data_IF_363473736010
#
_entry.id   IF_363473736010
#
_cell.length_a   1.000
_cell.length_b   1.000
_cell.length_c   1.000
_cell.angle_alpha   90.00
_cell.angle_beta   90.00
_cell.angle_gamma   90.00
#
_symmetry.space_group_name_H-M   'P 1'
#
loop_
_entity.id
_entity.type
_entity.pdbx_description
1 polymer ?
#
# COMPACT_ATOMS: atom_id res chain seq x y z
N UNK A 1 24.99 83.52 14.74
CA UNK A 1 26.63 82.84 14.47
C UNK A 1 25.39 81.91 13.42
N UNK A 2 25.75 82.16 12.26
CA UNK A 2 24.24 81.18 10.93
C UNK A 2 25.92 80.40 10.30
N UNK A 3 25.89 79.50 10.16
CA UNK A 3 26.38 78.14 9.48
C UNK A 3 26.06 77.87 8.44
N UNK A 4 26.39 77.86 7.72
CA UNK A 4 25.67 77.33 6.20
C UNK A 4 26.25 76.40 5.68
N UNK A 5 25.46 75.07 4.90
CA UNK A 5 25.47 74.04 4.49
C UNK A 5 25.37 73.59 3.12
N UNK A 6 26.36 74.13 2.04
CA UNK A 6 26.57 73.58 0.93
C UNK A 6 25.83 72.72 0.48
N UNK A 7 24.78 72.23 -0.35
CA UNK A 7 24.46 70.33 -1.18
C UNK A 7 25.69 70.03 -1.63
N UNK A 8 25.44 68.76 -1.43
CA UNK A 8 26.37 67.95 -2.21
C UNK A 8 25.74 67.16 -3.42
N UNK A 9 26.35 67.09 -5.06
CA UNK A 9 25.47 66.38 -6.05
C UNK A 9 25.03 64.67 -5.84
N UNK A 10 24.13 64.51 -6.19
CA UNK A 10 24.06 62.88 -6.25
C UNK A 10 24.48 62.66 -7.62
N UNK A 11 25.16 61.36 -7.49
CA UNK A 11 25.84 60.50 -8.47
C UNK A 11 24.61 60.01 -8.71
N UNK A 12 24.43 59.93 -9.92
CA UNK A 12 22.99 58.51 -10.25
C UNK A 12 23.77 57.73 -10.60
N UNK A 13 23.72 56.43 -10.32
CA UNK A 13 24.17 55.21 -10.52
C UNK A 13 23.26 54.40 -11.81
N UNK A 14 23.42 54.37 -12.48
CA UNK A 14 22.88 53.93 -13.65
C UNK A 14 23.11 52.40 -13.84
N UNK A 15 22.07 51.55 -13.17
CA UNK A 15 22.27 50.15 -12.81
C UNK A 15 21.77 49.52 -14.61
N UNK A 16 22.94 48.69 -15.19
CA UNK A 16 22.57 47.97 -16.55
C UNK A 16 21.99 46.40 -15.52
N UNK A 17 20.71 46.59 -15.89
CA UNK A 17 19.85 45.04 -15.66
C UNK A 17 20.22 44.23 -16.99
N UNK A 18 21.63 43.38 -16.77
CA UNK A 18 21.34 42.35 -17.63
C UNK A 18 19.90 41.33 -17.89
N UNK A 19 19.95 41.10 -19.12
CA UNK A 19 18.59 40.16 -18.72
C UNK A 19 19.31 38.76 -18.03
N UNK A 20 18.46 38.05 -17.46
CA UNK A 20 18.88 37.01 -16.95
C UNK A 20 18.45 35.68 -18.16
N UNK A 21 19.47 35.05 -18.09
CA UNK A 21 19.51 33.73 -19.09
C UNK A 21 18.32 33.13 -18.43
N UNK A 22 17.15 32.55 -19.12
CA UNK A 22 16.69 31.95 -18.33
C UNK A 22 17.20 30.21 -18.26
N UNK A 23 16.97 29.31 -16.90
CA UNK A 23 17.85 27.69 -17.39
C UNK A 23 16.98 27.30 -18.46
N UNK A 24 17.78 26.93 -19.67
CA UNK A 24 17.70 26.05 -20.69
C UNK A 24 17.41 24.28 -19.98
N UNK A 25 16.00 23.90 -20.03
CA UNK A 25 15.92 22.46 -19.22
C UNK A 25 16.72 21.61 -19.66
N UNK A 26 17.59 20.84 -19.09
CA UNK A 26 18.35 19.87 -19.72
C UNK A 26 17.41 19.02 -20.28
N UNK A 27 17.67 18.46 -21.60
CA UNK A 27 16.69 17.03 -21.64
C UNK A 27 17.75 16.35 -20.13
N UNK A 28 16.41 15.79 -19.42
CA UNK A 28 16.29 14.57 -18.65
C UNK A 28 17.71 13.75 -19.19
N UNK A 29 19.07 13.28 -18.95
CA UNK A 29 19.55 12.27 -19.38
C UNK A 29 18.98 11.27 -18.32
N UNK A 30 18.05 10.63 -18.73
CA UNK A 30 17.09 9.29 -17.89
C UNK A 30 18.03 8.07 -18.26
N UNK A 31 18.96 7.82 -17.17
CA UNK A 31 19.74 6.85 -16.90
C UNK A 31 18.54 5.59 -16.89
N UNK A 32 18.72 4.75 -17.49
CA UNK A 32 17.37 3.25 -17.28
C UNK A 32 18.07 3.47 -15.84
N UNK A 33 16.30 2.78 -15.57
CA UNK A 33 16.33 2.60 -14.25
C UNK A 33 16.83 1.20 -13.98
N UNK A 34 17.20 0.48 -13.02
CA UNK A 34 17.25 -0.71 -12.44
C UNK A 34 16.29 -1.86 -12.85
N UNK A 35 16.04 -2.87 -13.53
CA UNK A 35 14.99 -3.71 -13.63
C UNK A 35 15.01 -4.97 -12.70
N UNK A 36 13.83 -5.30 -11.82
CA UNK A 36 13.87 -6.52 -10.97
C UNK A 36 12.64 -7.40 -11.50
N UNK A 37 13.11 -8.93 -11.96
CA UNK A 37 12.56 -10.03 -11.83
C UNK A 37 12.25 -9.62 -13.61
N UNK A 38 11.06 -10.19 -14.31
CA UNK A 38 10.54 -10.19 -15.64
C UNK A 38 9.04 -10.42 -15.80
N UNK A 39 8.45 -10.55 -16.73
CA UNK A 39 6.89 -10.26 -17.04
C UNK A 39 6.62 -11.60 -17.74
N UNK A 40 5.62 -12.49 -17.37
CA UNK A 40 5.27 -14.03 -17.14
C UNK A 40 3.92 -13.56 -18.12
N UNK A 41 3.88 -14.14 -19.59
CA UNK A 41 2.29 -13.43 -20.41
C UNK A 41 1.80 -14.55 -20.61
N UNK A 42 0.43 -15.08 -20.08
CA UNK A 42 0.11 -16.78 -20.25
C UNK A 42 -1.27 -16.62 -21.01
N UNK A 43 -1.48 -15.90 -20.93
CA UNK A 43 -3.22 -15.12 -22.00
C UNK A 43 -2.92 -14.02 -23.08
N UNK A 44 -3.28 -14.20 -24.28
CA UNK A 44 -3.39 -12.64 -24.81
C UNK A 44 -3.91 -11.62 -24.25
N UNK A 45 -5.01 -11.73 -23.54
CA UNK A 45 -5.47 -10.66 -23.09
C UNK A 45 -4.76 -9.77 -21.76
N UNK A 46 -3.33 -9.95 -21.39
CA UNK A 46 -2.75 -9.55 -20.86
C UNK A 46 -2.06 -8.37 -21.55
N UNK A 47 -1.55 -8.52 -22.40
CA UNK A 47 -1.13 -7.17 -23.42
C UNK A 47 -2.20 -6.29 -23.41
N UNK A 48 -3.05 -6.65 -23.09
CA UNK A 48 -4.75 -5.14 -23.01
C UNK A 48 -4.02 -4.27 -21.42
N UNK A 49 -3.10 -5.53 -20.70
CA UNK A 49 -3.44 -4.49 -19.50
C UNK A 49 -1.70 -4.26 -18.96
N UNK A 50 -1.00 -4.86 -19.56
CA UNK A 50 0.55 -4.69 -19.57
C UNK A 50 1.01 -4.37 -20.79
N UNK A 51 1.54 -3.31 -21.51
CA UNK A 51 2.15 -3.25 -22.50
C UNK A 51 3.62 -4.55 -23.19
N UNK A 52 3.08 -4.46 -24.22
CA UNK A 52 4.88 -5.25 -24.33
C UNK A 52 5.61 -4.45 -24.14
N UNK A 53 6.98 -5.14 -23.81
CA UNK A 53 8.18 -4.55 -23.69
C UNK A 53 8.22 -3.68 -22.47
N UNK A 54 7.06 -3.71 -21.23
CA UNK A 54 6.92 -3.36 -20.20
C UNK A 54 8.45 -4.23 -19.40
N UNK A 55 8.74 -3.02 -18.12
CA UNK A 55 9.52 -3.53 -17.12
C UNK A 55 9.23 -3.52 -15.71
N UNK A 56 9.71 -4.67 -15.35
CA UNK A 56 9.48 -3.71 -13.29
C UNK A 56 10.52 -2.71 -13.18
N UNK A 57 10.26 -1.64 -13.07
CA UNK A 57 11.17 -0.58 -12.62
C UNK A 57 11.59 -0.47 -11.23
N UNK A 58 13.03 -0.30 -10.72
CA UNK A 58 13.38 -0.50 -9.28
C UNK A 58 12.89 1.05 -9.24
N UNK A 59 12.78 1.81 -8.30
CA UNK A 59 11.99 3.23 -8.00
C UNK A 59 12.70 3.94 -7.06
N UNK A 60 13.24 2.66 -5.32
CA UNK A 60 13.84 2.75 -4.44
C UNK A 60 14.47 1.39 -4.07
N UNK A 61 14.92 1.56 -2.95
CA UNK A 61 15.98 -0.01 -2.33
C UNK A 61 16.33 0.01 -1.04
N UNK A 62 16.86 -0.72 -0.22
CA UNK A 62 17.56 -0.43 0.98
C UNK A 62 16.70 -0.75 2.04
N UNK A 63 14.87 -0.71 1.52
CA UNK A 63 13.81 -1.07 3.01
C UNK A 63 13.91 -2.31 3.58
N UNK A 64 13.66 -2.22 4.73
CA UNK A 64 13.78 -3.90 5.97
C UNK A 64 12.19 -4.80 5.21
N UNK A 65 11.28 -4.66 4.70
CA UNK A 65 9.62 -4.45 4.36
C UNK A 65 9.41 -4.00 4.34
N UNK A 66 9.12 -3.56 2.67
CA UNK A 66 7.78 -2.67 1.80
C UNK A 66 6.66 -3.14 2.01
N UNK A 67 5.97 -2.38 2.01
CA UNK A 67 4.37 -2.58 2.47
C UNK A 67 3.49 -1.63 2.09
N UNK A 68 1.64 -1.92 1.72
CA UNK A 68 1.09 -1.00 2.04
C UNK A 68 0.91 0.16 1.25
N UNK A 69 1.02 -0.18 -0.10
CA UNK A 69 1.39 0.98 -1.16
C UNK A 69 -0.01 1.84 -1.29
N UNK A 70 -0.24 2.81 -1.48
CA UNK A 70 -1.16 3.74 -1.90
C UNK A 70 -0.63 5.03 -2.60
N UNK A 71 -1.72 5.46 -3.54
CA UNK A 71 -1.34 6.56 -4.91
C UNK A 71 -2.04 7.74 -3.67
N UNK A 72 -1.20 8.77 -3.71
CA UNK A 72 -1.57 10.35 -2.87
C UNK A 72 -1.91 11.18 -4.29
N UNK A 73 -2.86 10.87 -4.93
CA UNK A 73 -3.23 12.30 -6.05
C UNK A 73 -2.89 13.84 -5.38
N UNK A 74 -3.27 14.37 -4.22
CA UNK A 74 -2.93 15.23 -3.73
C UNK A 74 -1.76 15.48 -3.04
N UNK A 75 -0.94 14.72 -3.05
CA UNK A 75 0.96 14.75 -3.39
C UNK A 75 1.52 14.40 -4.53
N UNK A 76 1.07 13.77 -5.53
CA UNK A 76 1.28 13.13 -6.49
C UNK A 76 2.75 12.04 -6.03
N UNK A 77 2.12 11.86 -5.72
CA UNK A 77 3.02 10.25 -4.73
C UNK A 77 3.10 9.04 -4.53
N UNK A 78 3.64 8.17 -4.50
CA UNK A 78 2.94 6.91 -3.78
C UNK A 78 3.80 7.12 -2.79
N UNK A 79 2.54 6.79 -1.02
CA UNK A 79 2.99 6.13 0.08
C UNK A 79 3.30 4.69 0.36
N UNK A 80 4.35 4.41 1.47
CA UNK A 80 3.83 3.18 1.12
C UNK A 80 4.62 2.62 2.88
N UNK A 81 4.63 1.88 3.57
CA UNK A 81 5.26 1.54 4.58
C UNK A 81 6.52 0.83 4.61
N UNK A 82 7.34 0.94 5.68
CA UNK A 82 8.60 -0.45 5.62
C UNK A 82 8.33 -0.41 7.28
N UNK A 83 7.85 -1.51 7.82
CA UNK A 83 6.93 -2.14 8.64
C UNK A 83 7.95 -2.32 10.37
N UNK A 84 9.19 -3.08 9.52
CA UNK A 84 10.01 -2.79 10.81
C UNK A 84 10.93 -1.41 10.86
N UNK A 85 11.10 -0.81 10.33
CA UNK A 85 11.27 0.28 10.35
C UNK A 85 10.71 1.68 10.90
N UNK A 86 9.11 1.05 11.19
CA UNK A 86 7.88 1.89 11.56
C UNK A 86 7.76 3.71 11.16
N UNK A 87 8.24 3.11 9.91
CA UNK A 87 8.09 4.42 8.92
C UNK A 87 7.41 4.14 7.97
N UNK A 88 6.30 5.27 7.25
CA UNK A 88 5.69 5.48 5.80
C UNK A 88 6.46 6.35 5.56
N UNK A 89 7.34 5.85 4.38
CA UNK A 89 7.69 6.70 3.31
C UNK A 89 6.72 7.01 2.25
N UNK A 90 7.38 8.50 1.43
CA UNK A 90 6.88 9.07 0.20
C UNK A 90 8.11 8.43 -1.15
N UNK A 91 7.26 8.25 -2.09
CA UNK A 91 7.88 8.37 -3.29
C UNK A 91 7.59 9.16 -3.97
N UNK A 92 8.44 9.92 -4.93
CA UNK A 92 7.91 11.17 -6.09
C UNK A 92 9.20 11.31 -7.03
N UNK A 93 8.30 11.21 -8.24
CA UNK A 93 8.97 11.20 -9.45
C UNK A 93 9.73 12.78 -9.51
N UNK A 94 11.03 12.56 -9.85
CA UNK A 94 11.90 13.91 -9.69
C UNK A 94 12.41 14.33 -8.14
N UNK A 95 11.47 13.42 -7.17
CA UNK A 95 11.90 13.73 -6.01
C UNK A 95 12.80 12.67 -5.05
N UNK A 96 12.09 11.42 -5.75
CA UNK A 96 12.89 10.33 -5.46
C UNK A 96 12.15 9.81 -3.52
N UNK A 97 13.14 8.87 -3.11
CA UNK A 97 12.21 8.60 -1.64
C UNK A 97 12.63 9.66 -0.53
N UNK A 98 11.96 9.61 0.19
CA UNK A 98 11.63 10.61 1.09
C UNK A 98 10.95 9.91 2.67
N UNK A 99 10.95 10.42 3.55
CA UNK A 99 10.44 10.05 4.94
C UNK A 99 9.18 11.18 5.20
N UNK A 100 7.99 10.07 5.25
CA UNK A 100 6.42 10.96 5.11
C UNK A 100 6.32 10.91 6.42
N UNK A 101 6.37 9.67 7.45
CA UNK A 101 5.89 9.96 8.44
C UNK A 101 6.51 8.73 9.20
N UNK A 102 7.12 8.56 10.96
CA UNK A 102 7.55 8.29 11.83
C UNK A 102 6.96 8.45 12.80
N UNK A 103 6.96 7.74 13.88
CA UNK A 103 6.54 6.71 13.85
C UNK A 103 5.49 6.58 13.15
N UNK A 104 5.17 5.32 12.39
CA UNK A 104 4.28 5.05 11.45
C UNK A 104 2.92 4.58 12.39
N UNK A 105 3.04 2.96 12.99
CA UNK A 105 2.35 2.36 13.66
C UNK A 105 2.54 1.57 15.19
N UNK A 106 3.82 2.25 15.55
CA UNK A 106 3.98 1.95 17.02
C UNK A 106 4.42 3.15 17.50
N UNK A 107 3.71 3.74 18.71
CA UNK A 107 3.87 5.10 18.81
C UNK A 107 4.84 5.06 20.82
N UNK A 108 4.79 3.98 20.91
CA UNK A 108 5.60 2.86 22.17
C UNK A 108 6.86 3.86 22.14
N UNK A 109 7.93 3.62 23.11
CA UNK A 109 9.29 3.89 23.82
C UNK A 109 10.17 2.63 23.42
N UNK A 110 9.14 1.91 23.88
CA UNK A 110 10.32 0.39 24.00
C UNK A 110 10.08 -0.69 22.23
N UNK A 111 11.12 -1.76 22.05
CA UNK A 111 10.84 -2.33 21.19
C UNK A 111 9.32 -3.40 21.53
N UNK A 112 8.42 -3.11 20.52
CA UNK A 112 7.48 -4.23 20.46
C UNK A 112 7.56 -5.30 19.88
N UNK A 113 8.12 -5.45 18.51
CA UNK A 113 7.78 -6.31 17.87
C UNK A 113 8.99 -6.30 16.84
N UNK A 114 9.49 -7.07 15.93
CA UNK A 114 10.12 -7.30 14.53
C UNK A 114 9.20 -5.79 13.70
N UNK A 115 8.06 -6.50 13.24
CA UNK A 115 6.42 -5.80 12.56
C UNK A 115 5.99 -4.63 13.14
N UNK A 116 6.60 -3.47 13.82
CA UNK A 116 5.54 -2.86 14.67
C UNK A 116 5.06 -1.45 14.10
N UNK A 117 5.74 -1.20 12.75
CA UNK A 117 4.82 -0.51 12.17
C UNK A 117 3.86 -0.16 11.34
N UNK A 118 3.21 0.91 10.66
CA UNK A 118 1.94 0.41 10.13
C UNK A 118 2.28 -0.34 8.60
N UNK A 119 1.26 -0.87 8.14
CA UNK A 119 1.43 -2.38 7.53
C UNK A 119 0.52 -1.95 5.78
N UNK A 120 -0.65 -1.68 5.95
CA UNK A 120 -1.39 -1.63 5.01
C UNK A 120 -1.90 -0.02 5.06
N UNK A 121 -2.15 0.54 3.84
CA UNK A 121 -2.16 2.12 3.55
C UNK A 121 -3.82 2.13 2.55
N UNK A 122 -4.68 2.85 2.36
CA UNK A 122 -5.51 2.97 2.09
C UNK A 122 -6.12 4.89 2.17
N UNK A 123 -6.62 5.14 1.44
CA UNK A 123 -7.44 6.06 1.78
C UNK A 123 -9.39 6.22 1.72
N UNK A 124 -9.45 7.11 2.66
CA UNK A 124 -11.34 7.17 2.56
C UNK A 124 -11.41 8.18 1.84
N UNK A 125 -12.96 7.92 1.43
CA UNK A 125 -14.01 9.25 0.77
C UNK A 125 -13.48 10.67 1.10
N UNK A 126 -13.31 10.83 2.36
CA UNK A 126 -12.83 12.42 2.37
C UNK A 126 -11.31 12.35 2.41
N UNK A 127 -10.24 11.84 1.85
CA UNK A 127 -9.05 12.28 1.77
C UNK A 127 -8.50 11.99 2.63
N UNK A 128 -8.45 10.86 3.50
CA UNK A 128 -7.95 10.86 5.23
C UNK A 128 -6.72 9.71 4.61
N UNK A 129 -5.40 9.44 4.85
CA UNK A 129 -4.86 8.33 5.04
C UNK A 129 -5.18 7.41 5.92
N UNK A 130 -5.76 6.18 6.35
CA UNK A 130 -6.33 5.33 6.90
C UNK A 130 -4.91 4.16 6.85
N UNK A 131 -4.61 3.70 8.14
CA UNK A 131 -3.56 3.14 8.63
C UNK A 131 -3.49 2.09 8.97
N UNK A 132 -3.42 0.85 8.83
CA UNK A 132 -3.38 -0.65 9.53
C UNK A 132 -2.08 -0.56 10.59
N UNK A 133 -2.33 -0.67 11.81
CA UNK A 133 -1.19 -0.27 13.04
C UNK A 133 -0.61 -1.74 13.55
N UNK A 134 -0.01 -2.26 13.25
CA UNK A 134 0.65 -3.50 13.92
C UNK A 134 1.22 -3.26 15.41
N UNK A 135 2.11 -2.09 15.73
CA UNK A 135 2.25 -2.46 17.25
C UNK A 135 1.55 -1.32 18.13
N UNK A 136 0.47 -0.87 17.28
CA UNK A 136 -0.77 0.20 18.20
C UNK A 136 -1.95 -0.58 18.47
N UNK A 137 -1.72 -1.73 17.74
CA UNK A 137 -2.90 -2.70 17.19
C UNK A 137 -4.41 -1.97 17.14
N UNK A 138 -4.49 -0.79 16.15
CA UNK A 138 -5.22 -0.06 15.23
C UNK A 138 -5.70 0.38 14.20
N UNK A 139 -6.81 0.83 14.09
CA UNK A 139 -7.31 1.33 12.48
C UNK A 139 -6.68 2.79 12.79
N UNK A 140 -6.07 3.88 12.26
CA UNK A 140 -6.32 5.07 12.30
C UNK A 140 -6.36 5.76 11.32
N UNK A 141 -6.72 6.83 11.13
CA UNK A 141 -6.78 7.67 10.11
C UNK A 141 -5.77 9.46 9.93
N UNK A 142 -5.43 9.81 9.54
CA UNK A 142 -4.52 10.92 9.00
C UNK A 142 -4.97 11.97 8.51
N UNK A 143 -5.40 13.34 8.16
CA UNK A 143 -5.87 14.01 7.40
C UNK A 143 -4.64 15.25 7.11
N UNK A 144 -4.25 14.75 5.82
CA UNK A 144 -3.53 14.99 4.81
C UNK A 144 -3.58 16.80 4.57
N UNK A 145 -4.75 17.48 4.66
CA UNK A 145 -5.18 18.71 4.57
C UNK A 145 -4.82 19.73 5.51
N UNK A 146 -5.25 19.13 6.97
CA UNK A 146 -5.46 20.11 8.30
C UNK A 146 -4.04 19.85 9.37
N UNK A 147 -3.68 20.46 10.48
CA UNK A 147 -2.76 20.09 10.99
C UNK A 147 -3.14 18.83 12.02
N UNK A 148 -2.60 18.31 12.62
CA UNK A 148 -3.11 17.29 13.85
C UNK A 148 -2.27 16.20 13.40
N UNK A 149 -2.55 14.93 14.28
CA UNK A 149 -2.38 13.80 14.14
C UNK A 149 -3.12 12.47 13.90
N UNK A 150 -2.52 11.57 13.93
CA UNK A 150 -3.47 10.55 13.70
C UNK A 150 -4.72 10.04 14.73
N UNK A 151 -5.58 10.36 14.35
CA UNK A 151 -6.94 9.65 15.01
C UNK A 151 -7.15 7.82 14.74
N UNK A 152 -7.08 7.28 15.94
CA UNK A 152 -7.94 6.25 16.48
C UNK A 152 -9.05 5.99 15.39
N UNK A 153 -9.10 5.38 15.13
CA UNK A 153 -11.02 4.88 14.63
C UNK A 153 -11.61 3.33 14.88
N UNK A 154 -10.35 2.57 15.41
CA UNK A 154 -11.09 1.48 16.19
C UNK A 154 -9.08 0.62 16.59
N UNK A 155 -9.87 0.19 17.71
CA UNK A 155 -8.37 -0.35 18.23
C UNK A 155 -9.10 -2.32 18.93
N UNK A 156 -10.13 -2.16 19.54
CA UNK A 156 -11.17 -3.19 20.04
C UNK A 156 -12.18 -3.62 18.92
N UNK A 157 -12.56 -5.26 19.11
CA UNK A 157 -13.72 -5.74 19.11
C UNK A 157 -14.15 -6.66 20.19
N UNK A 158 -15.09 -6.10 20.32
CA UNK A 158 -16.15 -6.90 21.79
C UNK A 158 -15.45 -6.72 23.08
N UNK A 159 -14.50 -5.61 23.35
CA UNK A 159 -14.01 -5.07 24.37
C UNK A 159 -12.28 -5.90 24.49
N UNK A 160 -12.10 -6.30 23.32
CA UNK A 160 -10.85 -7.40 23.18
C UNK A 160 -9.91 -6.40 22.25
N UNK A 161 -8.75 -6.14 22.55
CA UNK A 161 -7.79 -5.40 21.39
C UNK A 161 -7.55 -6.38 20.88
N UNK A 162 -7.65 -5.80 19.38
CA UNK A 162 -6.63 -6.64 17.51
C UNK A 162 -5.50 -7.51 17.97
N UNK A 163 -5.39 -8.26 16.89
CA UNK A 163 -4.14 -9.03 16.90
C UNK A 163 -2.99 -8.39 16.53
N UNK A 164 -3.13 -7.68 15.36
CA UNK A 164 -2.61 -6.73 14.42
C UNK A 164 -3.16 -6.25 13.45
N UNK A 165 -3.96 -5.19 13.23
CA UNK A 165 -4.78 -5.16 12.04
C UNK A 165 -3.44 -4.84 10.64
N UNK A 166 -3.85 -5.43 9.58
CA UNK A 166 -2.46 -5.55 8.30
C UNK A 166 -3.30 -4.97 7.17
N UNK A 167 -4.34 -5.30 6.67
CA UNK A 167 -4.22 -4.46 5.15
C UNK A 167 -5.76 -4.22 5.45
N UNK A 168 -6.70 -2.88 4.42
CA UNK A 168 -7.43 -2.51 4.33
C UNK A 168 -8.11 -2.18 2.99
N UNK A 169 -9.43 -2.47 2.88
CA UNK A 169 -10.41 -1.16 1.93
C UNK A 169 -11.21 -0.82 1.98
N UNK A 170 -11.54 0.50 1.40
CA UNK A 170 -12.98 1.40 1.63
C UNK A 170 -13.51 1.22 0.46
N UNK A 171 -14.87 1.12 0.74
CA UNK A 171 -16.17 1.15 0.00
C UNK A 171 -16.40 2.70 0.06
N UNK A 172 -17.38 2.97 -1.17
CA UNK A 172 -17.79 4.61 -1.65
C UNK A 172 -18.54 5.01 -0.12
N UNK A 173 -19.43 4.44 0.27
CA UNK A 173 -20.15 4.62 1.65
C UNK A 173 -19.45 5.10 2.95
N UNK A 174 -17.30 4.59 2.82
CA UNK A 174 -16.98 4.82 3.80
C UNK A 174 -16.47 4.06 4.82
N UNK A 175 -16.99 2.86 4.41
CA UNK A 175 -17.18 1.29 5.06
C UNK A 175 -15.57 1.15 5.25
N UNK A 176 -14.55 0.53 6.17
CA UNK A 176 -13.28 -0.13 5.98
C UNK A 176 -13.64 -1.41 6.10
N UNK A 177 -13.20 -2.43 5.15
CA UNK A 177 -12.56 -4.00 5.58
C UNK A 177 -11.58 -3.73 5.48
N UNK A 178 -11.05 -4.52 6.55
CA UNK A 178 -9.54 -4.89 7.34
C UNK A 178 -9.63 -6.16 7.69
N UNK A 179 -8.22 -6.42 7.79
CA UNK A 179 -7.54 -8.00 7.90
C UNK A 179 -7.45 -8.13 9.60
N UNK A 180 -7.00 -9.33 9.91
CA UNK A 180 -6.25 -8.84 12.06
C UNK A 180 -5.66 -10.09 11.89
N UNK A 181 -4.41 -10.49 10.79
CA UNK A 181 -3.85 -11.50 11.29
C UNK A 181 -2.72 -11.44 12.79
N UNK A 182 -1.58 -12.02 12.89
CA UNK A 182 -0.92 -11.90 14.33
C UNK A 182 0.46 -11.18 13.77
N UNK A 183 0.74 -11.08 12.62
CA UNK A 183 2.38 -10.50 12.17
C UNK A 183 2.64 -9.63 12.99
N UNK A 184 2.00 -8.22 13.57
CA UNK A 184 2.61 -7.32 14.35
C UNK A 184 2.79 -7.97 16.03
N UNK A 185 2.16 -9.21 16.17
CA UNK A 185 2.73 -9.09 17.68
C UNK A 185 3.94 -9.66 17.85
N UNK A 186 4.34 -9.98 19.16
CA UNK A 186 5.44 -9.67 19.58
C UNK A 186 6.26 -10.86 19.21
N UNK A 187 6.05 -11.87 18.77
CA UNK A 187 6.44 -13.35 18.40
C UNK A 187 5.25 -13.68 17.29
N UNK A 188 4.68 -12.67 16.75
CA UNK A 188 4.27 -12.97 15.60
C UNK A 188 2.95 -14.33 15.70
N UNK A 189 3.02 -15.08 14.42
CA UNK A 189 2.24 -16.12 14.55
C UNK A 189 2.18 -17.19 15.57
N UNK A 190 3.01 -17.17 16.90
CA UNK A 190 3.58 -18.57 17.34
C UNK A 190 3.50 -17.05 18.57
N UNK A 191 2.86 -16.27 18.98
CA UNK A 191 2.42 -15.19 19.90
C UNK A 191 1.07 -15.67 20.23
N UNK A 192 1.05 -16.28 21.61
CA UNK A 192 -0.08 -16.91 22.83
C UNK A 192 -0.07 -15.84 23.46
N UNK A 193 0.63 -15.10 23.99
CA UNK A 193 0.61 -14.26 25.28
C UNK A 193 -0.27 -13.12 24.93
N UNK A 194 0.49 -12.72 23.85
CA UNK A 194 -0.48 -11.16 23.91
C UNK A 194 -1.72 -10.78 23.43
N UNK A 195 -2.25 -12.11 22.32
CA UNK A 195 -3.37 -12.03 22.02
C UNK A 195 -4.22 -12.32 22.71
N UNK A 196 -5.83 -11.26 22.71
CA UNK A 196 -7.04 -11.31 23.94
C UNK A 196 -8.08 -11.78 22.46
N UNK A 197 -7.89 -11.78 20.95
CA UNK A 197 -8.97 -12.25 20.23
C UNK A 197 -8.40 -13.41 19.70
N UNK A 198 -8.78 -14.48 20.07
CA UNK A 198 -8.03 -16.12 19.76
C UNK A 198 -7.99 -16.71 18.26
N UNK A 199 -8.66 -15.73 17.35
CA UNK A 199 -8.80 -16.17 16.02
C UNK A 199 -8.26 -14.92 15.13
N UNK A 200 -7.89 -14.87 13.75
CA UNK A 200 -7.57 -13.78 13.28
C UNK A 200 -8.57 -13.31 11.96
N UNK A 201 -9.24 -12.56 12.23
CA UNK A 201 -10.55 -11.66 11.72
C UNK A 201 -10.34 -11.30 10.49
N UNK A 202 -11.46 -11.15 9.78
CA UNK A 202 -11.67 -9.89 8.69
C UNK A 202 -12.85 -9.06 9.05
N UNK A 203 -12.45 -8.37 9.20
CA UNK A 203 -14.19 -7.30 9.84
C UNK A 203 -14.38 -6.02 8.70
N UNK A 204 -15.35 -5.57 9.36
CA UNK A 204 -16.07 -4.09 8.75
C UNK A 204 -16.02 -3.04 9.74
N UNK A 205 -15.80 -1.78 9.65
CA UNK A 205 -15.28 -0.95 10.47
C UNK A 205 -16.52 0.18 9.41
N UNK A 206 -17.96 0.77 10.21
CA UNK A 206 -19.10 1.86 9.68
C UNK A 206 -18.19 3.16 9.65
N UNK A 207 -18.48 3.87 8.92
CA UNK A 207 -18.34 5.63 9.28
C UNK A 207 -18.62 5.97 10.80
N UNK A 208 -19.99 5.16 11.47
CA UNK A 208 -20.63 5.93 12.51
C UNK A 208 -19.99 4.76 13.74
N UNK A 209 -18.46 4.12 13.59
CA UNK A 209 -17.63 3.46 14.38
C UNK A 209 -18.03 1.99 15.04
N UNK A 210 -19.24 1.65 14.27
CA UNK A 210 -19.47 -0.24 14.38
C UNK A 210 -18.79 -0.60 13.70
N UNK A 211 -18.13 -1.75 14.31
CA UNK A 211 -17.40 -2.82 13.92
C UNK A 211 -18.37 -4.42 13.92
N UNK A 212 -18.07 -4.67 12.58
CA UNK A 212 -18.65 -6.37 12.70
C UNK A 212 -17.54 -7.37 12.50
N UNK A 213 -17.53 -8.58 12.95
CA UNK A 213 -16.66 -9.52 12.30
C UNK A 213 -17.03 -10.23 11.40
N UNK A 214 -16.86 -10.83 9.88
CA UNK A 214 -17.62 -10.80 8.79
C UNK A 214 -17.03 -12.17 8.96
N UNK A 215 -15.81 -12.82 8.76
CA UNK A 215 -15.15 -14.15 8.96
C UNK A 215 -13.85 -14.30 9.84
N UNK A 216 -13.87 -15.73 10.52
CA UNK A 216 -12.49 -15.81 11.13
C UNK A 216 -12.34 -17.25 10.99
N UNK A 217 -12.34 -17.84 9.50
CA UNK A 217 -12.08 -18.74 9.15
C UNK A 217 -10.58 -19.55 8.45
N UNK A 218 -10.45 -17.93 8.04
CA UNK A 218 -9.09 -17.60 7.20
C UNK A 218 -8.27 -18.21 8.60
N UNK A 219 -7.02 -18.48 8.59
CA UNK A 219 -5.74 -19.18 9.05
C UNK A 219 -4.84 -17.92 9.48
N UNK A 220 -4.48 -17.37 8.10
CA UNK A 220 -3.56 -16.01 8.55
C UNK A 220 -4.70 -14.93 6.75
N UNK A 221 -6.03 -14.24 7.12
CA UNK A 221 -6.05 -13.56 6.25
C UNK A 221 -4.94 -11.94 6.22
N UNK A 222 -5.00 -12.15 4.98
CA UNK A 222 -3.65 -10.91 4.52
C UNK A 222 -4.59 -9.66 3.99
N UNK A 223 -4.41 -9.47 2.43
CA UNK A 223 -4.51 -8.54 1.57
C UNK A 223 -5.81 -8.42 1.48
N UNK A 224 -7.05 -7.81 1.20
CA UNK A 224 -7.91 -7.54 1.02
C UNK A 224 -8.71 -6.28 0.15
N UNK A 225 -10.08 -6.77 -0.64
CA UNK A 225 -9.97 -5.86 -1.85
C UNK A 225 -11.61 -6.30 -2.05
N UNK A 226 -12.20 -4.81 -2.44
CA UNK A 226 -13.93 -5.04 -3.13
C UNK A 226 -13.59 -5.07 -4.97
N UNK A 227 -14.75 -5.91 -5.12
CA UNK A 227 -15.18 -5.79 -6.40
C UNK A 227 -15.11 -4.76 -7.73
N UNK A 228 -15.39 -4.24 -7.80
CA UNK A 228 -15.81 -2.86 -8.53
C UNK A 228 -16.99 -1.74 -8.48
N UNK A 229 -17.95 -3.41 -8.06
CA UNK A 229 -19.66 -3.25 -7.96
C UNK A 229 -19.79 -3.11 -6.63
N UNK A 230 -18.88 -3.23 -5.98
CA UNK A 230 -19.03 -3.72 -4.13
C UNK A 230 -19.79 -4.91 -3.87
N UNK A 231 -19.73 -5.69 -4.63
CA UNK A 231 -20.58 -6.89 -4.21
C UNK A 231 -19.42 -8.37 -3.93
N UNK A 232 -18.20 -8.04 -3.77
CA UNK A 232 -17.34 -9.27 -3.58
C UNK A 232 -16.12 -8.59 -3.05
N UNK A 233 -16.30 -9.34 -1.83
CA UNK A 233 -14.55 -8.91 -1.03
C UNK A 233 -13.54 -10.03 -1.26
N UNK A 234 -12.45 -9.59 -2.06
CA UNK A 234 -11.72 -10.98 -1.88
C UNK A 234 -10.96 -11.00 -0.91
N UNK A 235 -10.34 -12.05 -0.54
CA UNK A 235 -9.32 -11.66 0.83
C UNK A 235 -8.23 -12.75 0.48
N UNK A 236 -6.84 -12.34 0.70
CA UNK A 236 -5.88 -13.28 0.70
C UNK A 236 -5.36 -14.41 1.87
N UNK A 237 -4.94 -15.16 1.69
CA UNK A 237 -4.59 -16.01 2.86
C UNK A 237 -2.98 -16.52 3.11
N UNK A 238 -2.40 -15.96 3.48
CA UNK A 238 -1.16 -16.47 3.43
C UNK A 238 -0.66 -17.72 4.25
N UNK A 239 -1.33 -18.80 4.46
CA UNK A 239 -0.96 -20.56 4.67
C UNK A 239 -0.68 -20.78 3.62
N UNK A 240 1.31 -21.59 3.82
CA UNK A 240 1.43 -22.53 2.91
C UNK A 240 1.28 -23.50 2.75
N UNK A 241 0.55 -24.06 3.76
CA UNK A 241 -0.26 -25.41 3.34
C UNK A 241 -1.92 -25.15 3.01
N UNK A 242 -2.07 -23.63 2.74
CA UNK A 242 -3.31 -23.51 2.32
C UNK A 242 -3.49 -21.99 1.26
N UNK A 243 -2.34 -21.63 0.71
CA UNK A 243 -2.21 -20.41 -0.30
C UNK A 243 -3.13 -19.90 -1.09
N UNK A 244 -4.34 -19.13 -0.86
CA UNK A 244 -5.45 -19.00 -1.07
C UNK A 244 -5.83 -17.21 -1.51
N UNK A 245 -6.37 -17.28 -2.78
CA UNK A 245 -7.28 -15.93 -2.75
C UNK A 245 -8.73 -16.26 -2.30
N UNK A 246 -9.28 -16.15 -1.41
CA UNK A 246 -10.82 -16.30 -1.52
C UNK A 246 -11.83 -14.77 -2.22
N UNK A 247 -13.31 -15.67 -2.71
CA UNK A 247 -13.52 -14.20 -2.73
C UNK A 247 -15.16 -14.93 -2.39
N UNK A 248 -16.02 -13.58 -1.42
CA UNK A 248 -16.68 -13.87 -0.78
C UNK A 248 -17.92 -12.51 -1.01
N UNK A 249 -18.99 -13.53 -1.87
CA UNK A 249 -20.33 -12.40 -1.89
C UNK A 249 -20.75 -11.48 -0.78
N UNK A 250 -20.82 -10.44 -0.98
CA UNK A 250 -21.05 -9.22 0.09
C UNK A 250 -22.71 -8.72 -0.34
N UNK A 251 -23.46 -9.23 0.96
CA UNK A 251 -25.05 -8.21 0.95
C UNK A 251 -24.77 -7.46 1.24
N UNK A 252 -26.35 -6.31 0.86
CA UNK A 252 -26.50 -5.12 0.94
C UNK A 252 -26.60 -4.72 2.90
N UNK A 253 -26.59 -5.70 3.27
CA UNK A 253 -26.51 -5.16 4.89
C UNK A 253 -24.48 -5.10 4.88
N UNK A 254 -24.06 -5.71 4.02
CA UNK A 254 -22.51 -5.56 4.71
C UNK A 254 -22.02 -7.15 5.67
N UNK A 255 -22.98 -8.00 5.39
CA UNK A 255 -22.42 -9.38 5.66
C UNK A 255 -22.19 -10.61 4.86
N UNK A 256 -21.14 -11.54 4.99
CA UNK A 256 -20.69 -12.19 3.61
C UNK A 256 -21.19 -13.58 3.72
N UNK A 257 -21.90 -14.11 2.56
CA UNK A 257 -22.36 -14.99 1.86
C UNK A 257 -21.01 -16.30 2.27
N UNK A 258 -20.93 -17.45 1.90
CA UNK A 258 -20.49 -18.22 2.09
C UNK A 258 -18.92 -17.88 0.84
N UNK A 259 -18.16 -18.15 1.20
CA UNK A 259 -16.64 -18.00 0.36
C UNK A 259 -16.71 -18.95 -1.01
N UNK A 260 -16.26 -18.50 -1.77
CA UNK A 260 -15.60 -19.06 -2.84
C UNK A 260 -13.84 -19.44 -2.60
N UNK A 261 -13.29 -20.29 -3.04
CA UNK A 261 -11.66 -20.50 -3.76
C UNK A 261 -11.68 -19.36 -4.80
N UNK A 262 -11.41 -18.44 -5.21
CA UNK A 262 -10.98 -18.04 -6.62
C UNK A 262 -9.90 -18.68 -7.14
N UNK A 263 -8.51 -18.89 -6.53
CA UNK A 263 -7.36 -19.35 -6.92
C UNK A 263 -6.80 -19.97 -5.66
N UNK A 264 -5.91 -21.24 -6.05
CA UNK A 264 -5.01 -21.92 -4.85
C UNK A 264 -3.66 -21.69 -5.75
N UNK A 265 -3.01 -21.70 -4.95
CA UNK A 265 -1.46 -21.08 -5.17
C UNK A 265 -0.32 -22.19 -4.36
N UNK A 266 -1.26 -22.95 -3.25
CA UNK A 266 -0.67 -23.71 -2.30
C UNK A 266 0.13 -24.72 -3.08
N UNK A 267 0.51 -25.24 -3.95
CA UNK A 267 1.16 -25.73 -4.94
C UNK A 267 2.52 -25.19 -5.23
N UNK A 268 2.65 -24.42 -5.69
CA UNK A 268 3.45 -22.74 -5.98
C UNK A 268 4.48 -22.59 -4.69
N UNK A 269 3.41 -22.35 -3.84
CA UNK A 269 3.80 -21.80 -2.05
C UNK A 269 5.12 -22.59 -1.90
N UNK A 270 4.66 -24.39 -1.65
CA UNK A 270 5.08 -25.51 -1.16
C UNK A 270 6.30 -25.84 -2.20
N UNK A 271 6.91 -25.27 -3.14
CA UNK A 271 7.71 -25.80 -4.38
C UNK A 271 8.85 -25.57 -3.63
N UNK A 272 8.98 -24.38 -3.07
CA UNK A 272 10.59 -24.00 -2.56
C UNK A 272 11.31 -22.78 -3.45
N UNK A 273 10.30 -23.10 -5.13
CA UNK A 273 11.22 -22.35 -6.17
C UNK A 273 10.28 -20.75 -6.32
N UNK A 274 9.55 -20.72 -5.96
CA UNK A 274 8.72 -19.26 -5.66
C UNK A 274 8.75 -18.59 -4.02
N UNK A 275 9.53 -17.17 -3.86
CA UNK A 275 9.32 -16.78 -3.32
C UNK A 275 7.66 -16.25 -2.77
N UNK A 276 7.24 -15.83 -1.51
CA UNK A 276 6.09 -15.33 -0.79
C UNK A 276 5.41 -16.10 -0.79
N UNK A 277 4.19 -15.63 -0.05
CA UNK A 277 2.58 -15.91 -0.19
C UNK A 277 1.69 -15.60 -0.63
N UNK A 278 0.34 -15.41 -0.73
CA UNK A 278 -0.88 -14.28 -1.40
C UNK A 278 -0.57 -13.69 0.02
N UNK A 279 -0.52 -12.43 -0.44
CA UNK A 279 -0.41 -11.32 0.41
C UNK A 279 -1.34 -9.65 0.28
N UNK A 280 -1.07 -8.72 -0.55
CA UNK A 280 -1.57 -7.90 -0.74
C UNK A 280 -2.41 -7.66 -2.34
N UNK A 281 -3.91 -7.18 -2.63
CA UNK A 281 -4.14 -7.45 -3.63
C UNK A 281 -5.26 -6.16 -4.13
N UNK A 282 -5.10 -5.75 -4.92
CA UNK A 282 -5.98 -4.89 -5.99
C UNK A 282 -6.61 -4.89 -6.88
N UNK A 283 -7.93 -4.32 -7.46
CA UNK A 283 -8.75 -4.64 -8.12
C UNK A 283 -8.72 -3.68 -9.12
N UNK A 284 -8.67 -3.83 -10.43
CA UNK A 284 -8.86 -3.18 -11.53
C UNK A 284 -10.16 -2.40 -12.06
N UNK A 285 -10.61 -1.37 -12.57
CA UNK A 285 -12.09 -1.29 -13.23
C UNK A 285 -12.60 -1.95 -13.66
N UNK A 286 -11.86 -3.06 -14.37
CA UNK A 286 -12.41 -4.16 -15.20
C UNK A 286 -12.96 -5.51 -14.29
N UNK A 287 -12.22 -5.51 -12.95
CA UNK A 287 -12.80 -6.21 -11.99
C UNK A 287 -11.01 -7.30 -12.25
N UNK A 288 -10.58 -7.24 -12.35
CA UNK A 288 -9.12 -8.19 -12.80
C UNK A 288 -8.30 -7.81 -11.43
N UNK A 289 -8.19 -8.88 -10.73
CA UNK A 289 -7.22 -9.27 -9.64
C UNK A 289 -6.04 -8.89 -9.98
N UNK A 290 -5.27 -7.97 -8.84
CA UNK A 290 -3.50 -7.74 -9.77
C UNK A 290 -3.51 -8.25 -7.62
N UNK A 291 -2.91 -9.50 -7.72
CA UNK A 291 -2.64 -10.46 -6.19
C UNK A 291 -1.19 -10.22 -5.94
N UNK A 292 -0.01 -9.83 -4.93
CA UNK A 292 0.75 -10.54 -4.56
C UNK A 292 0.99 -11.74 -3.91
N UNK A 293 1.82 -12.98 -4.75
CA UNK A 293 1.87 -14.57 -4.19
C UNK A 293 2.76 -14.82 -4.31
N UNK A 294 2.99 -16.04 -4.88
CA UNK A 294 4.16 -16.56 -4.78
C UNK A 294 5.38 -16.62 -6.35
N UNK A 295 6.41 -15.67 -6.20
CA UNK A 295 7.10 -15.56 -7.66
C UNK A 295 6.36 -14.14 -7.94
N UNK A 296 5.37 -13.44 -7.09
CA UNK A 296 5.27 -11.62 -7.41
C UNK A 296 3.94 -11.72 -7.61
N UNK A 297 3.61 -10.63 -8.25
CA UNK A 297 2.54 -9.87 -8.60
C UNK A 297 1.35 -11.07 -10.03
N UNK A 298 0.59 -12.11 -9.65
CA UNK A 298 -0.52 -12.66 -10.29
C UNK A 298 -1.76 -11.45 -10.51
N UNK A 299 -1.96 -11.57 -11.71
CA UNK A 299 -3.04 -11.16 -12.60
C UNK A 299 -3.78 -12.23 -12.78
N UNK A 300 -5.37 -12.05 -12.66
CA UNK A 300 -6.05 -13.14 -12.67
C UNK A 300 -7.64 -12.23 -12.81
N UNK A 301 -8.22 -12.80 -14.10
CA UNK A 301 -9.50 -12.18 -14.27
C UNK A 301 -10.89 -12.20 -13.35
N UNK A 302 -12.12 -11.49 -13.10
CA UNK A 302 -12.89 -11.92 -12.13
C UNK A 302 -12.91 -13.42 -11.53
N UNK A 303 -13.24 -14.24 -13.21
CA UNK A 303 -13.24 -15.48 -12.48
C UNK A 303 -12.08 -16.27 -11.77
N UNK A 304 -10.75 -15.69 -11.95
CA UNK A 304 -9.97 -16.15 -11.06
C UNK A 304 -9.22 -17.16 -12.54
N UNK A 305 -9.17 -16.42 -13.80
CA UNK A 305 -8.19 -17.43 -14.41
C UNK A 305 -7.02 -16.62 -14.46
N UNK A 306 -6.05 -17.03 -14.51
CA UNK A 306 -4.74 -16.39 -14.63
C UNK A 306 -3.68 -16.04 -15.66
N UNK A 307 -4.14 -14.44 -16.21
CA UNK A 307 -3.38 -13.77 -17.11
C UNK A 307 -2.01 -13.93 -17.25
N UNK A 308 -1.07 -13.38 -16.55
CA UNK A 308 0.14 -12.97 -16.38
C UNK A 308 0.65 -12.62 -15.01
N UNK A 309 1.77 -12.75 -14.82
CA UNK A 309 2.46 -12.37 -13.43
C UNK A 309 3.53 -11.49 -13.72
N UNK A 310 3.96 -10.68 -12.48
CA UNK A 310 4.78 -9.56 -12.86
C UNK A 310 5.87 -10.71 -11.51
N UNK A 311 6.99 -11.31 -11.75
CA UNK A 311 7.91 -12.75 -11.40
C UNK A 311 8.84 -11.70 -10.93
N UNK A 312 8.83 -10.88 -9.40
CA UNK A 312 10.16 -10.62 -8.92
C UNK A 312 11.13 -10.85 -8.17
N UNK A 313 11.07 -12.67 -8.24
CA UNK A 313 12.17 -13.11 -7.78
C UNK A 313 12.48 -13.22 -6.03
N UNK A 314 11.59 -11.93 -5.31
CA UNK A 314 11.50 -12.06 -4.11
C UNK A 314 10.38 -12.04 -3.54
N UNK A 315 10.28 -12.06 -2.35
CA UNK A 315 8.84 -11.96 -1.59
C UNK A 315 8.15 -10.94 -1.98
N UNK A 316 6.77 -10.87 -2.11
CA UNK A 316 6.40 -9.42 -2.76
C UNK A 316 5.12 -9.15 -1.74
N UNK A 317 5.04 -8.48 -0.93
CA UNK A 317 4.01 -7.89 0.17
C UNK A 317 3.01 -7.54 -0.72
N UNK A 318 2.87 -6.25 -1.23
CA UNK A 318 1.73 -5.39 -1.83
C UNK A 318 1.51 -4.65 -3.17
N UNK A 319 0.86 -3.96 -3.39
CA UNK A 319 0.69 -3.35 -4.53
C UNK A 319 -0.27 -2.02 -4.94
N UNK A 320 -0.70 -1.35 -5.70
CA UNK A 320 -0.92 -0.25 -6.00
C UNK A 320 -1.42 0.11 -6.35
N UNK A 321 -2.62 0.77 -7.78
CA UNK A 321 -2.40 1.76 -9.16
C UNK A 321 -2.33 2.94 -8.56
N UNK A 322 -1.54 3.71 -9.57
CA UNK A 322 -1.45 4.81 -9.33
C UNK A 322 -0.54 5.70 -10.42
N UNK A 323 -0.36 6.99 -10.51
CA UNK A 323 0.49 8.28 -11.40
C UNK A 323 -0.67 8.79 -12.08
N UNK A 324 -0.73 10.13 -12.32
CA UNK A 324 -1.62 11.22 -12.98
C UNK A 324 -2.93 10.73 -13.75
N UNK A 325 -2.76 9.62 -14.26
CA UNK A 325 -3.21 8.89 -14.91
C UNK A 325 -4.07 7.43 -14.33
N UNK A 326 -3.58 6.74 -13.83
CA UNK A 326 -3.39 5.21 -13.00
C UNK A 326 -2.71 4.48 -14.00
N UNK A 327 -2.02 5.09 -14.61
CA UNK A 327 -1.03 4.44 -15.88
C UNK A 327 0.39 3.47 -15.01
N UNK A 328 0.17 3.41 -13.83
CA UNK A 328 1.16 2.58 -13.21
C UNK A 328 0.88 1.40 -11.95
N UNK A 329 1.25 0.47 -12.16
CA UNK A 329 1.01 -0.67 -10.92
C UNK A 329 2.23 0.08 -10.11
N UNK A 330 2.01 -0.14 -8.92
CA UNK A 330 3.70 0.15 -8.05
C UNK A 330 3.63 -0.79 -7.05
N UNK A 331 4.85 -1.78 -6.59
CA UNK A 331 4.96 -2.95 -5.89
C UNK A 331 6.19 -2.37 -4.97
N UNK A 332 5.45 -3.14 -3.95
CA UNK A 332 6.16 -3.12 -2.62
C UNK A 332 7.05 -4.84 -3.09
N UNK A 333 8.41 -4.77 -3.28
CA UNK A 333 8.51 -6.55 -3.23
C UNK A 333 10.35 -5.97 -2.12
N UNK A 334 9.83 -7.20 -1.23
CA UNK A 334 10.94 -7.10 0.09
C UNK A 334 11.70 -5.23 0.24
N UNK A 335 13.18 -5.77 -0.18
CA UNK A 335 13.81 -3.90 0.28
C UNK A 335 13.50 -3.23 -0.81
N UNK A 336 12.54 -3.33 -1.88
CA UNK A 336 12.24 -2.43 -3.16
C UNK A 336 11.07 -1.55 -3.47
N UNK A 337 10.91 -0.97 -3.60
CA UNK A 337 9.74 -0.51 -4.20
C UNK A 337 10.07 0.08 -5.91
N UNK A 338 8.98 -0.90 -6.76
CA UNK A 338 9.46 -0.92 -7.86
C UNK A 338 8.06 -0.13 -8.48
N UNK A 339 7.84 -0.52 -9.90
CA UNK A 339 6.48 0.10 -10.68
C UNK A 339 6.58 -0.87 -11.59
N UNK A 340 5.15 -0.87 -12.76
CA UNK A 340 4.99 -1.57 -13.84
C UNK A 340 4.51 -0.81 -14.44
N UNK A 341 4.95 0.05 -16.39
CA UNK A 341 3.65 0.73 -16.96
C UNK A 341 2.62 -0.04 -17.20
N UNK A 342 1.48 0.54 -17.13
CA UNK A 342 0.08 -0.33 -17.59
C UNK A 342 -0.30 0.41 -18.89
N UNK A 343 -1.09 -0.34 -19.32
CA UNK A 343 -1.85 0.13 -20.78
C UNK A 343 -3.12 0.96 -20.00
N UNK A 344 -3.46 2.39 -20.50
CA UNK A 344 -4.30 3.08 -19.79
C UNK A 344 -5.70 2.68 -19.90
#
# INVERSE_FOLDING_TARGET
>A
MQTFFAPFPALALSLLLLPAAAPSARADDVTPRPVLGEIIRLDPGFDALVPPGAKIEVLASGLDWSEGPVWSAALGAVLFSDVPQNTVFQWKEGEGLTTFLKPSGYTGTNTYSRESGSNGLTFDPAGRLISCEHGDRRLSALSLSGGGGKRTLTDHFEGKRYNSPNDACVDRAGNIYFTDPPYGLPKGPADVDTREIPWNGVYRLTPEGKVTLLTKELKFPNGVALSPDEKTLYVAQSDVTAALWMAYPLHPDGTLAPGRILADVTAMAGSGKYKGLPDGLKVDPKGNLWATGPGGVHVMSPEGKLLGRLETFVPTGNCCFGGPHQEYLYICADAWLCRVKLVP
#
